data_IF_766004925648
#
_entry.id   IF_766004925648
#
_cell.length_a   1.000
_cell.length_b   1.000
_cell.length_c   1.000
_cell.angle_alpha   90.00
_cell.angle_beta   90.00
_cell.angle_gamma   90.00
#
_symmetry.space_group_name_H-M   'P 1'
#
loop_
_entity.id
_entity.type
_entity.pdbx_description
1 polymer ?
#
# COMPACT_ATOMS: atom_id res chain seq x y z
N UNK A 1 6.79 -20.05 9.80
CA UNK A 1 6.49 -18.32 10.23
C UNK A 1 4.86 -18.56 10.41
N UNK A 2 4.18 -18.15 11.51
CA UNK A 2 2.98 -17.67 12.09
C UNK A 2 2.55 -16.36 11.53
N UNK A 3 1.60 -16.34 10.65
CA UNK A 3 0.40 -15.40 10.29
C UNK A 3 1.33 -14.11 10.05
N UNK A 4 2.34 -13.91 9.29
CA UNK A 4 3.06 -12.82 9.16
C UNK A 4 2.26 -12.17 7.34
N UNK A 5 1.08 -10.72 7.78
CA UNK A 5 0.48 -10.18 6.88
C UNK A 5 1.69 -9.60 5.56
N UNK A 6 1.45 -10.09 4.64
CA UNK A 6 2.28 -9.67 3.62
C UNK A 6 1.66 -8.91 2.94
N UNK A 7 2.08 -7.65 2.37
CA UNK A 7 1.55 -6.36 1.54
C UNK A 7 2.44 -6.02 0.20
N UNK A 8 1.92 -5.90 -0.27
CA UNK A 8 2.91 -5.32 -2.08
C UNK A 8 2.17 -4.21 -2.94
N UNK A 9 2.95 -3.41 -2.66
CA UNK A 9 2.81 -2.08 -3.65
C UNK A 9 2.73 -2.36 -4.80
N UNK A 10 1.66 -3.27 -5.57
CA UNK A 10 0.70 -3.75 -6.67
C UNK A 10 -0.78 -3.06 -6.75
N UNK A 11 -1.08 -2.43 -5.90
CA UNK A 11 -2.87 -1.40 -5.95
C UNK A 11 -2.86 -1.20 -6.94
N UNK A 12 -2.15 -0.17 -7.53
CA UNK A 12 -2.28 0.47 -8.87
C UNK A 12 -2.19 0.18 -9.88
N UNK A 13 -1.81 -1.10 -10.51
CA UNK A 13 -1.48 -1.76 -11.66
C UNK A 13 -2.44 -1.59 -12.69
N UNK A 14 -1.92 -0.72 -14.07
CA UNK A 14 -2.48 -0.57 -15.30
C UNK A 14 -2.57 -1.95 -15.89
N UNK A 15 -3.24 -1.69 -17.31
CA UNK A 15 -3.49 -3.43 -17.91
C UNK A 15 -2.35 -3.77 -18.84
N UNK A 16 -1.09 -2.24 -18.91
CA UNK A 16 -0.25 -3.01 -19.80
C UNK A 16 1.64 -3.31 -18.44
N UNK A 17 0.94 -3.52 -17.07
CA UNK A 17 1.83 -3.44 -16.26
C UNK A 17 3.04 -2.61 -15.45
N UNK A 18 2.40 -1.24 -16.21
CA UNK A 18 2.51 -0.08 -15.54
C UNK A 18 2.11 0.33 -13.72
N UNK A 19 3.40 0.41 -13.28
CA UNK A 19 3.28 0.52 -11.26
C UNK A 19 3.06 1.98 -11.13
N UNK A 20 1.92 2.85 -10.34
CA UNK A 20 1.52 4.09 -10.36
C UNK A 20 2.47 4.33 -8.49
N UNK A 21 2.86 3.16 -8.00
CA UNK A 21 3.96 3.37 -7.10
C UNK A 21 5.13 3.56 -7.21
N UNK A 22 5.67 3.19 -8.68
CA UNK A 22 6.92 3.83 -8.82
C UNK A 22 6.77 5.08 -9.37
N UNK A 23 5.88 5.21 -10.26
CA UNK A 23 5.39 6.06 -11.38
C UNK A 23 5.22 7.38 -10.36
N UNK A 24 4.55 7.31 -8.98
CA UNK A 24 3.35 8.60 -8.09
C UNK A 24 4.12 8.24 -6.66
N UNK A 25 4.49 7.38 -6.42
CA UNK A 25 4.58 7.10 -5.14
C UNK A 25 6.11 7.85 -4.45
N UNK A 26 7.05 8.61 -5.09
CA UNK A 26 7.88 9.08 -4.66
C UNK A 26 7.55 10.69 -4.75
N UNK A 27 6.20 10.91 -5.40
CA UNK A 27 6.01 12.31 -5.61
C UNK A 27 4.95 12.46 -4.35
N UNK A 28 4.17 11.65 -3.70
CA UNK A 28 2.77 11.20 -2.78
C UNK A 28 3.84 10.60 -1.54
N UNK A 29 4.97 11.03 -1.21
CA UNK A 29 5.72 10.02 0.10
C UNK A 29 4.72 10.15 1.60
N UNK A 30 3.75 11.00 1.63
CA UNK A 30 2.38 10.73 2.66
C UNK A 30 1.47 9.82 2.45
N UNK A 31 1.46 9.81 1.07
CA UNK A 31 -0.05 8.31 1.26
C UNK A 31 0.62 7.07 1.00
N UNK A 32 2.24 6.90 0.88
CA UNK A 32 3.49 5.89 1.03
C UNK A 32 3.34 5.20 2.56
N UNK A 33 3.40 6.63 3.01
CA UNK A 33 3.73 6.66 4.81
C UNK A 33 2.66 5.86 5.04
N UNK A 34 0.93 6.53 4.51
CA UNK A 34 -0.12 6.64 5.12
C UNK A 34 -0.41 5.00 4.98
N UNK A 35 -0.59 4.59 3.91
CA UNK A 35 -0.23 2.90 3.74
C UNK A 35 0.52 2.39 4.24
N UNK A 36 1.66 2.31 4.98
CA UNK A 36 2.65 1.52 6.04
C UNK A 36 2.10 1.63 7.43
N UNK A 37 1.35 2.96 7.52
CA UNK A 37 1.08 2.98 9.02
C UNK A 37 -0.55 2.09 9.18
N UNK A 38 -1.54 1.84 7.84
CA UNK A 38 -2.29 0.99 8.08
C UNK A 38 -1.84 -0.02 8.27
N UNK A 39 -0.84 -0.48 7.58
CA UNK A 39 -0.86 -2.03 7.57
C UNK A 39 0.02 -2.82 8.68
N UNK A 40 0.74 -1.65 9.47
CA UNK A 40 1.82 -2.31 10.53
C UNK A 40 0.46 -1.83 11.72
N UNK A 41 0.11 -0.70 11.91
CA UNK A 41 -0.91 -0.19 12.55
C UNK A 41 -2.63 0.08 12.28
N UNK A 42 -3.78 -0.56 11.78
CA UNK A 42 -4.95 -0.36 10.92
C UNK A 42 -5.73 0.34 12.02
N UNK A 43 -5.49 0.52 13.67
CA UNK A 43 -6.68 1.18 14.58
C UNK A 43 -5.75 2.55 14.45
N UNK A 44 -4.94 2.74 14.15
CA UNK A 44 -4.47 4.41 13.78
C UNK A 44 -5.19 4.97 12.55
N UNK A 45 -5.25 4.34 11.57
CA UNK A 45 -6.07 5.35 10.31
C UNK A 45 -7.54 4.31 9.88
N UNK A 46 -8.11 4.07 10.83
CA UNK A 46 -9.65 2.98 10.41
C UNK A 46 -10.05 3.33 9.33
N UNK A 47 -9.82 4.75 9.14
CA UNK A 47 -10.51 5.02 7.49
C UNK A 47 -9.93 5.56 6.57
N UNK A 48 -8.85 5.09 6.75
CA UNK A 48 -7.58 5.44 5.26
C UNK A 48 -7.52 3.77 4.41
N UNK A 49 -7.84 4.10 3.39
CA UNK A 49 -7.80 2.91 2.30
C UNK A 49 -6.53 3.03 1.76
N UNK A 50 -5.78 1.64 1.56
CA UNK A 50 -4.83 1.72 0.66
C UNK A 50 -4.87 1.96 -0.74
N UNK A 51 -3.87 2.95 -0.66
CA UNK A 51 -3.48 3.54 -2.25
C UNK A 51 -2.72 2.62 -2.65
N UNK A 52 -1.19 2.66 -2.59
CA UNK A 52 -0.40 1.56 -3.53
C UNK A 52 0.08 0.53 -2.77
N UNK A 53 -0.49 0.03 -1.52
CA UNK A 53 -0.21 -1.36 -0.48
C UNK A 53 -1.45 -2.25 -1.41
N UNK A 54 -1.53 -3.04 -1.24
CA UNK A 54 -2.79 -4.42 -0.73
C UNK A 54 -1.82 -5.35 0.08
N UNK A 55 -3.07 -5.98 0.78
CA UNK A 55 -2.56 -7.41 1.71
C UNK A 55 -2.65 -8.32 0.60
N UNK A 56 -1.52 -9.05 0.77
CA UNK A 56 -1.52 -11.00 0.08
C UNK A 56 -2.32 -11.79 0.80
N UNK A 57 -2.94 -12.50 0.31
CA UNK A 57 -3.41 -13.95 0.30
C UNK A 57 -2.51 -14.48 0.78
#
# INVERSE_FOLDING_TARGET
MKNAKLFNPTARLNGTGGNDFWEGGTANPDLVLADLVKALHPELLPKHQFVYYRPLK
#
